data_IF_587312508177
#
_entry.id   IF_587312508177
#
_cell.length_a   1.000
_cell.length_b   1.000
_cell.length_c   1.000
_cell.angle_alpha   90.00
_cell.angle_beta   90.00
_cell.angle_gamma   90.00
#
_symmetry.space_group_name_H-M   'P 1'
#
loop_
_entity.id
_entity.type
_entity.pdbx_description
1 polymer ?
#
# COMPACT_ATOMS: atom_id res chain seq x y z
N UNK A 1 24.77 -6.43 1.19
CA UNK A 1 23.17 -6.54 0.41
C UNK A 1 22.47 -6.83 1.63
N UNK A 2 21.40 -5.66 1.86
CA UNK A 2 20.56 -6.57 3.01
C UNK A 2 19.34 -6.78 2.23
N UNK A 3 19.49 -8.50 2.42
CA UNK A 3 18.39 -9.40 2.30
C UNK A 3 16.68 -8.97 2.70
N UNK A 4 15.88 -8.64 1.88
CA UNK A 4 14.91 -8.49 2.05
C UNK A 4 13.84 -9.55 2.48
N UNK A 5 13.38 -9.83 3.08
CA UNK A 5 12.34 -10.98 3.11
C UNK A 5 10.88 -11.05 2.66
N UNK A 6 10.43 -11.83 2.14
CA UNK A 6 8.73 -11.73 1.58
C UNK A 6 7.73 -11.29 2.66
N UNK A 7 7.14 -10.74 1.57
CA UNK A 7 5.34 -10.22 2.00
C UNK A 7 4.59 -11.68 2.42
N UNK A 8 4.73 -12.13 3.47
CA UNK A 8 3.41 -13.15 3.87
C UNK A 8 2.10 -13.08 4.23
N UNK A 9 1.26 -13.70 3.51
CA UNK A 9 0.03 -13.95 4.55
C UNK A 9 -0.75 -15.04 4.58
N UNK A 10 -0.46 -15.85 5.52
CA UNK A 10 -0.76 -17.07 5.74
C UNK A 10 -2.57 -17.35 6.72
N UNK A 11 -2.76 -18.39 6.34
CA UNK A 11 -4.41 -18.52 6.76
C UNK A 11 -5.06 -17.00 6.68
N UNK A 12 -5.04 -16.19 5.58
CA UNK A 12 -5.72 -14.85 6.36
C UNK A 12 -7.12 -15.24 6.14
N UNK A 13 -7.93 -14.92 7.12
CA UNK A 13 -9.30 -14.98 6.97
C UNK A 13 -10.23 -13.38 7.57
N UNK A 14 -10.50 -12.91 6.41
CA UNK A 14 -11.42 -11.79 6.43
C UNK A 14 -12.94 -11.83 5.99
N UNK A 15 -13.88 -11.39 7.36
CA UNK A 15 -15.61 -11.27 6.93
C UNK A 15 -15.89 -9.60 6.96
N UNK A 16 -16.79 -9.53 6.75
CA UNK A 16 -17.54 -8.24 6.78
C UNK A 16 -19.15 -9.30 7.50
N UNK A 17 -19.03 -8.57 8.63
CA UNK A 17 -20.07 -9.01 9.38
C UNK A 17 -20.62 -10.26 9.31
N UNK A 18 -21.49 -10.95 8.85
CA UNK A 18 -21.45 -12.56 8.69
C UNK A 18 -20.61 -13.34 7.60
N UNK A 19 -20.66 -12.47 6.43
CA UNK A 19 -20.46 -12.95 5.12
C UNK A 19 -18.57 -13.28 5.63
N UNK A 20 -18.06 -14.47 5.27
CA UNK A 20 -16.22 -14.20 4.68
C UNK A 20 -16.63 -14.08 3.48
N UNK A 21 -15.38 -13.46 3.12
CA UNK A 21 -14.93 -12.72 1.91
C UNK A 21 -13.46 -13.79 1.63
N UNK A 22 -12.47 -13.73 2.62
CA UNK A 22 -11.37 -14.61 2.89
C UNK A 22 -11.60 -15.38 3.50
N UNK A 23 -10.83 -16.51 3.38
CA UNK A 23 -10.68 -18.34 3.80
C UNK A 23 -9.88 -18.68 3.70
N UNK A 24 -8.85 -18.51 4.75
CA UNK A 24 -7.45 -19.06 4.50
C UNK A 24 -6.94 -19.32 3.82
N UNK A 25 -6.64 -18.03 3.04
CA UNK A 25 -6.15 -17.26 2.05
C UNK A 25 -4.45 -17.30 2.45
N UNK A 26 -3.80 -17.94 2.08
CA UNK A 26 -1.79 -17.82 1.64
C UNK A 26 -1.41 -17.11 0.47
N UNK A 27 -0.62 -16.26 0.85
CA UNK A 27 0.12 -15.50 -0.01
C UNK A 27 1.83 -15.22 -0.16
N UNK A 28 2.52 -15.59 -0.88
CA UNK A 28 3.95 -15.05 -0.31
C UNK A 28 4.66 -14.26 -1.87
N UNK A 29 4.72 -13.19 -1.38
CA UNK A 29 5.31 -11.72 -2.24
C UNK A 29 6.57 -11.62 -2.20
N UNK A 30 7.77 -12.67 -3.11
CA UNK A 30 8.90 -12.30 -3.11
C UNK A 30 9.51 -11.00 -3.47
N UNK A 31 10.96 -10.66 -2.41
CA UNK A 31 11.46 -8.85 -2.88
C UNK A 31 11.70 -9.16 -4.46
N UNK A 32 11.59 -8.03 -5.00
CA UNK A 32 12.02 -8.03 -5.97
C UNK A 32 11.29 -8.43 -7.39
N UNK A 33 10.18 -8.73 -7.24
CA UNK A 33 9.54 -9.79 -7.81
C UNK A 33 7.84 -8.93 -7.81
N UNK A 34 6.94 -8.99 -9.24
CA UNK A 34 6.35 -8.81 -9.52
C UNK A 34 4.76 -9.79 -9.13
N UNK A 35 4.33 -9.69 -8.15
CA UNK A 35 2.96 -10.72 -8.41
C UNK A 35 1.60 -10.08 -8.37
N UNK A 36 1.02 -10.89 -9.69
CA UNK A 36 -0.45 -10.58 -9.82
C UNK A 36 -1.61 -11.42 -9.14
N UNK A 37 -2.66 -10.20 -9.06
CA UNK A 37 -3.85 -11.04 -7.98
C UNK A 37 -4.78 -11.16 -9.24
N UNK A 38 -5.06 -12.28 -9.38
CA UNK A 38 -6.14 -12.60 -10.71
C UNK A 38 -7.80 -13.29 -9.85
N UNK A 39 -8.63 -12.95 -10.16
CA UNK A 39 -9.83 -13.63 -9.89
C UNK A 39 -11.02 -12.56 -10.31
N UNK A 40 -11.94 -13.09 -10.38
CA UNK A 40 -13.48 -12.87 -10.99
C UNK A 40 -13.64 -11.49 -9.69
N UNK A 41 -14.84 -10.49 -10.22
CA UNK A 41 -15.18 -9.49 -9.49
C UNK A 41 -16.30 -9.89 -7.96
N UNK A 42 -15.59 -9.61 -6.70
CA UNK A 42 -16.20 -10.48 -5.42
C UNK A 42 -15.43 -11.27 -5.35
N UNK A 43 -14.30 -11.68 -5.94
CA UNK A 43 -13.48 -12.89 -5.04
C UNK A 43 -12.43 -12.31 -4.08
N UNK A 44 -12.74 -11.50 -3.66
CA UNK A 44 -11.77 -10.81 -2.19
C UNK A 44 -10.50 -10.32 -2.55
N UNK A 45 -10.30 -10.08 -3.67
CA UNK A 45 -8.57 -9.22 -4.46
C UNK A 45 -8.64 -8.03 -3.63
N UNK A 46 -9.52 -7.18 -3.25
CA UNK A 46 -9.73 -5.47 -2.68
C UNK A 46 -9.75 -5.52 -1.11
N UNK A 47 -10.40 -6.61 -0.90
CA UNK A 47 -10.56 -7.43 0.62
C UNK A 47 -8.94 -7.99 1.22
N UNK A 48 -8.25 -8.84 0.14
CA UNK A 48 -7.03 -9.10 0.34
C UNK A 48 -5.60 -7.70 0.53
N UNK A 49 -6.41 -6.68 -0.51
CA UNK A 49 -5.44 -5.71 -0.07
C UNK A 49 -5.67 -4.59 0.69
N UNK A 50 -6.83 -4.60 1.29
CA UNK A 50 -7.05 -3.61 2.06
C UNK A 50 -6.44 -3.91 3.44
N UNK A 51 -6.86 -5.92 3.89
CA UNK A 51 -5.85 -5.94 4.98
C UNK A 51 -4.68 -6.39 4.55
N UNK A 52 -3.58 -6.17 3.93
CA UNK A 52 -1.90 -6.32 3.69
C UNK A 52 -1.95 -4.44 3.82
N UNK A 53 -2.42 -3.71 3.73
CA UNK A 53 -2.99 -1.94 4.22
C UNK A 53 -3.38 -1.47 5.20
N UNK A 54 -3.72 -2.68 6.22
CA UNK A 54 -4.58 -2.14 7.45
C UNK A 54 -5.73 -1.56 7.42
N UNK A 55 -6.36 -1.73 6.34
CA UNK A 55 -7.93 -0.96 6.36
C UNK A 55 -9.06 -1.59 6.58
N UNK A 56 -8.60 -3.16 6.86
CA UNK A 56 -9.09 -4.43 7.41
C UNK A 56 -8.89 -5.13 7.98
N UNK A 57 -9.43 -5.34 9.52
CA UNK A 57 -8.87 -6.34 10.23
C UNK A 57 -8.86 -7.98 10.28
N UNK A 58 -7.80 -8.68 9.63
CA UNK A 58 -8.22 -10.09 9.68
C UNK A 58 -9.20 -10.44 11.15
N UNK A 59 -9.48 -11.67 11.22
CA UNK A 59 -10.35 -12.02 12.37
C UNK A 59 -9.36 -13.76 12.44
N UNK A 60 -8.70 -14.08 11.51
CA UNK A 60 -7.82 -15.11 11.99
C UNK A 60 -6.76 -14.92 10.79
N UNK A 61 -5.53 -15.82 10.71
CA UNK A 61 -4.36 -16.15 9.95
C UNK A 61 -3.62 -14.35 10.19
N UNK A 62 -2.45 -14.72 9.70
CA UNK A 62 -1.44 -13.72 10.39
C UNK A 62 -0.49 -12.71 9.11
N UNK A 63 -0.27 -11.83 8.82
CA UNK A 63 0.63 -11.02 7.66
C UNK A 63 2.18 -10.65 8.47
N UNK A 64 2.65 -11.28 7.65
CA UNK A 64 4.41 -10.72 8.01
C UNK A 64 5.12 -9.62 6.78
N UNK A 65 5.75 -8.96 7.20
CA UNK A 65 6.24 -8.06 6.22
C UNK A 65 7.74 -7.89 6.57
N UNK A 66 8.80 -8.26 6.02
CA UNK A 66 10.75 -8.33 6.01
C UNK A 66 10.58 -8.82 7.44
N UNK A 67 9.95 -10.50 8.01
CA UNK A 67 9.93 -10.95 9.32
C UNK A 67 9.37 -9.89 10.38
N UNK A 68 8.68 -8.89 10.15
CA UNK A 68 8.26 -8.53 11.20
C UNK A 68 6.21 -8.92 10.59
N UNK A 69 5.77 -8.97 11.51
CA UNK A 69 4.19 -9.11 12.09
C UNK A 69 3.48 -7.91 12.02
N UNK A 70 3.06 -7.70 10.94
CA UNK A 70 2.05 -6.78 10.75
C UNK A 70 0.58 -6.48 10.22
N UNK A 71 0.34 -7.68 11.56
CA UNK A 71 -1.43 -8.48 11.48
C UNK A 71 -1.96 -7.35 12.09
N UNK A 72 -2.79 -6.69 11.55
CA UNK A 72 -3.97 -5.77 11.96
C UNK A 72 -3.67 -4.49 12.68
N UNK A 73 -2.54 -4.23 12.19
CA UNK A 73 -1.42 -2.64 12.00
C UNK A 73 -2.21 -1.83 11.64
N UNK A 74 -2.38 -0.60 12.35
CA UNK A 74 -2.75 0.56 11.94
C UNK A 74 -2.48 1.06 9.97
N UNK A 75 -3.03 1.85 9.44
CA UNK A 75 -2.66 2.02 7.89
C UNK A 75 -0.86 2.82 8.43
N UNK A 76 -0.73 4.13 9.13
CA UNK A 76 -0.21 5.10 9.01
C UNK A 76 1.00 3.95 9.58
N UNK A 77 0.93 3.05 10.30
CA UNK A 77 2.03 2.20 11.06
C UNK A 77 2.42 1.37 9.87
N UNK A 78 1.57 0.48 9.10
CA UNK A 78 2.51 -0.08 8.13
C UNK A 78 3.02 0.86 6.80
N UNK A 79 2.75 2.04 6.53
CA UNK A 79 3.29 2.97 5.40
C UNK A 79 4.51 3.38 5.74
N UNK A 80 4.35 3.53 7.14
CA UNK A 80 6.12 3.78 7.92
C UNK A 80 7.02 2.43 8.13
N UNK A 81 6.67 2.08 7.59
CA UNK A 81 7.25 0.17 7.18
C UNK A 81 7.89 -0.02 5.55
N UNK A 82 7.22 0.59 5.02
CA UNK A 82 7.17 1.18 3.43
C UNK A 82 6.63 -0.08 2.52
N UNK A 83 5.04 -0.37 2.84
CA UNK A 83 3.90 -0.98 2.03
C UNK A 83 3.15 0.59 1.57
N UNK A 84 3.30 0.94 0.64
CA UNK A 84 1.97 1.75 0.10
C UNK A 84 1.34 0.93 -0.78
N UNK A 85 -0.13 1.73 -0.91
CA UNK A 85 -1.08 1.60 -1.74
C UNK A 85 -1.68 2.43 -2.74
N UNK A 86 -1.77 1.81 -4.39
CA UNK A 86 -2.32 3.20 -5.10
C UNK A 86 -3.64 2.43 -4.85
N UNK A 87 -4.61 3.39 -4.53
CA UNK A 87 -6.31 3.12 -4.03
C UNK A 87 -6.24 3.07 -6.09
N UNK A 88 -7.96 2.25 -6.63
CA UNK A 88 -8.34 2.31 -7.20
C UNK A 88 -9.15 3.92 -7.34
N UNK A 89 -9.50 4.26 -9.20
CA UNK A 89 -9.87 5.63 -9.06
C UNK A 89 -8.74 6.67 -8.52
N UNK A 90 -9.10 8.22 -9.38
CA UNK A 90 -8.68 9.09 -8.83
C UNK A 90 -8.92 10.17 -7.61
N UNK A 91 -7.85 9.23 -6.16
CA UNK A 91 -7.87 9.47 -4.74
C UNK A 91 -7.07 10.86 -4.87
N UNK A 92 -6.92 11.89 -5.44
CA UNK A 92 -6.85 13.06 -5.30
C UNK A 92 -7.27 13.86 -4.54
N UNK A 93 -6.67 14.65 -3.50
CA UNK A 93 -7.43 16.08 -2.82
C UNK A 93 -7.55 17.38 -4.12
N UNK A 94 -8.98 17.16 -4.20
CA UNK A 94 -9.39 18.45 -5.25
C UNK A 94 -9.44 19.57 -4.86
N UNK A 95 -9.47 20.16 -3.83
CA UNK A 95 -8.93 21.52 -3.36
C UNK A 95 -7.32 21.81 -3.15
N UNK A 96 -6.99 21.17 -3.25
CA UNK A 96 -5.42 21.05 -3.50
C UNK A 96 -4.82 20.81 -5.23
N UNK A 97 -3.78 21.55 -4.91
CA UNK A 97 -3.08 22.34 -5.84
C UNK A 97 -2.07 20.42 -6.05
N UNK A 98 -1.60 20.68 -7.73
CA UNK A 98 -0.70 19.24 -8.21
C UNK A 98 0.38 19.17 -7.19
N UNK A 99 1.11 20.10 -6.26
CA UNK A 99 2.52 19.90 -5.86
C UNK A 99 2.25 19.63 -4.75
N UNK A 100 0.82 20.48 -4.18
CA UNK A 100 0.50 20.25 -2.79
C UNK A 100 -0.02 18.34 -2.55
N UNK A 101 -0.65 17.79 -3.45
CA UNK A 101 -0.83 16.44 -4.01
C UNK A 101 0.20 15.60 -3.68
N UNK A 102 1.07 16.15 -4.68
CA UNK A 102 2.16 15.35 -4.88
C UNK A 102 3.05 15.44 -3.18
N UNK A 103 3.26 16.58 -2.20
CA UNK A 103 3.61 16.80 -0.97
C UNK A 103 2.89 15.56 -0.20
N UNK A 104 1.21 15.24 0.06
CA UNK A 104 0.98 14.45 0.68
C UNK A 104 1.04 12.90 0.74
N UNK A 105 2.18 12.83 -0.63
CA UNK A 105 2.36 11.64 -1.23
C UNK A 105 4.07 11.36 0.08
N UNK A 106 4.80 12.43 0.51
CA UNK A 106 5.70 12.10 1.24
C UNK A 106 5.41 12.97 2.61
N UNK A 107 4.08 12.93 3.15
CA UNK A 107 3.64 13.23 4.50
C UNK A 107 4.28 12.70 5.78
N UNK A 108 5.43 11.07 5.70
CA UNK A 108 5.95 10.57 7.03
C UNK A 108 7.57 10.86 6.90
N UNK A 109 8.18 11.75 5.14
CA UNK A 109 9.75 12.18 5.08
C UNK A 109 9.91 13.71 5.68
N UNK A 110 10.84 13.67 6.99
CA UNK A 110 11.33 14.77 7.31
C UNK A 110 11.97 15.26 6.69
N UNK A 111 12.97 15.15 5.92
CA UNK A 111 14.35 15.39 5.17
C UNK A 111 13.91 16.04 4.71
N UNK A 112 13.68 17.33 4.19
CA UNK A 112 13.25 18.55 3.03
C UNK A 112 14.31 18.17 1.69
N UNK A 113 15.36 17.61 2.32
CA UNK A 113 16.53 17.65 0.64
C UNK A 113 15.80 16.25 0.19
N UNK A 114 15.70 15.05 0.87
CA UNK A 114 14.46 13.92 -0.12
C UNK A 114 13.92 14.27 -0.58
N UNK A 115 13.21 15.07 -0.06
CA UNK A 115 11.24 15.52 -0.24
C UNK A 115 11.84 16.04 -1.98
N UNK A 116 12.49 17.24 -1.89
CA UNK A 116 13.16 17.62 -2.36
C UNK A 116 13.37 17.38 -4.00
N UNK A 117 14.26 16.32 -3.74
CA UNK A 117 14.80 15.28 -4.41
C UNK A 117 14.07 14.22 -5.36
N UNK A 118 12.72 13.49 -4.82
CA UNK A 118 11.92 12.76 -5.30
C UNK A 118 10.76 13.22 -5.62
N UNK A 119 10.56 15.23 -5.47
CA UNK A 119 9.79 15.67 -6.46
C UNK A 119 10.32 15.96 -7.98
N UNK A 120 11.76 16.37 -7.70
CA UNK A 120 12.45 16.55 -9.07
C UNK A 120 12.18 15.37 -10.06
N UNK A 121 12.46 14.39 -9.62
CA UNK A 121 12.28 13.40 -10.08
C UNK A 121 11.33 12.26 -10.23
N UNK A 122 9.89 13.25 -9.68
CA UNK A 122 8.38 12.79 -10.18
C UNK A 122 8.11 13.93 -11.52
N UNK A 123 8.38 15.30 -11.56
CA UNK A 123 8.47 15.81 -12.30
C UNK A 123 9.36 15.68 -13.61
N UNK A 124 10.50 15.29 -13.41
CA UNK A 124 11.10 14.19 -14.47
C UNK A 124 9.95 13.24 -15.45
N UNK A 125 9.99 12.78 -14.53
CA UNK A 125 9.16 11.43 -15.16
C UNK A 125 7.41 11.83 -15.83
N UNK A 126 7.20 12.74 -15.66
CA UNK A 126 6.01 13.27 -15.20
C UNK A 126 5.87 14.85 -15.24
N UNK A 127 6.51 15.20 -16.97
CA UNK A 127 6.87 16.65 -16.84
C UNK A 127 5.22 17.48 -17.04
N UNK A 128 4.31 17.00 -17.16
CA UNK A 128 2.29 17.62 -17.01
C UNK A 128 2.71 18.03 -15.57
N UNK A 129 3.28 17.12 -14.88
CA UNK A 129 2.77 17.49 -13.63
C UNK A 129 3.44 18.92 -12.97
N UNK A 130 4.83 19.01 -13.50
CA UNK A 130 5.44 20.49 -13.80
C UNK A 130 4.41 21.75 -14.02
N UNK A 131 4.41 21.18 -14.98
CA UNK A 131 3.25 22.11 -16.29
C UNK A 131 1.93 22.99 -15.43
N UNK A 132 1.52 22.20 -14.34
CA UNK A 132 0.24 22.12 -13.24
C UNK A 132 0.91 21.91 -11.83
N UNK A 133 1.71 22.68 -11.77
CA UNK A 133 2.10 22.53 -10.27
C UNK A 133 1.39 23.21 -9.34
N UNK A 134 0.69 24.53 -9.90
CA UNK A 134 0.23 25.72 -9.35
C UNK A 134 -1.49 25.49 -9.71
#
# INVERSE_FOLDING_TARGET
MATFKPLIADSLCVAYGKADVLNSVHVEINPGEITCLLGSNGAGKTTFIRALTGLTKPHAGTIQFDGLEITGLPPHRIVSMGISCIPEGRRVFPAMNVEENLLMGAYQERDRNRIRERLARVYDLFPRLKERRT
#
